data_IF_872111756952
#
_entry.id   IF_872111756952
#
_cell.length_a   1.000
_cell.length_b   1.000
_cell.length_c   1.000
_cell.angle_alpha   90.00
_cell.angle_beta   90.00
_cell.angle_gamma   90.00
#
_symmetry.space_group_name_H-M   'P 1'
#
loop_
_entity.id
_entity.type
_entity.pdbx_description
1 polymer ?
#
# COMPACT_ATOMS: atom_id res chain seq x y z
N UNK A 1 -36.11 -11.85 -2.05
CA UNK A 1 -35.07 -10.90 -2.88
C UNK A 1 -33.98 -10.25 -2.36
N UNK A 2 -33.92 -9.68 -1.01
CA UNK A 2 -33.21 -9.85 -0.26
C UNK A 2 -31.74 -11.06 0.12
N UNK A 3 -32.10 -12.21 0.34
CA UNK A 3 -30.80 -12.69 0.49
C UNK A 3 -29.79 -13.02 -0.53
N UNK A 4 -30.59 -12.88 -1.72
CA UNK A 4 -29.90 -13.31 -2.88
C UNK A 4 -28.38 -12.06 -3.55
N UNK A 5 -29.48 -10.54 -2.53
CA UNK A 5 -28.38 -9.61 -2.75
C UNK A 5 -27.20 -9.75 -1.65
N UNK A 6 -27.59 -10.36 -0.29
CA UNK A 6 -27.03 -10.31 0.34
C UNK A 6 -25.38 -11.41 0.40
N UNK A 7 -26.06 -12.30 -0.02
CA UNK A 7 -24.29 -13.34 -0.68
C UNK A 7 -24.07 -12.55 -1.35
N UNK A 8 -24.38 -12.20 -2.67
CA UNK A 8 -23.98 -11.15 -3.92
C UNK A 8 -22.71 -10.28 -3.28
N UNK A 9 -23.22 -9.91 -2.51
CA UNK A 9 -22.50 -8.69 -2.39
C UNK A 9 -21.43 -8.97 -1.54
N UNK A 10 -21.63 -9.89 -0.05
CA UNK A 10 -20.53 -10.52 0.56
C UNK A 10 -19.27 -11.34 -0.43
N UNK A 11 -20.01 -12.44 -1.84
CA UNK A 11 -18.64 -13.13 -2.45
C UNK A 11 -17.93 -11.55 -3.22
N UNK A 12 -18.36 -10.89 -3.74
CA UNK A 12 -17.68 -9.59 -4.40
C UNK A 12 -16.99 -8.95 -3.16
N UNK A 13 -17.03 -9.08 -2.00
CA UNK A 13 -15.70 -8.86 -0.75
C UNK A 13 -15.17 -9.37 -0.78
N UNK A 14 -15.61 -10.33 -0.47
CA UNK A 14 -14.45 -11.85 -0.14
C UNK A 14 -13.66 -11.96 -1.99
N UNK A 15 -13.93 -11.43 -3.10
CA UNK A 15 -12.94 -11.77 -3.90
C UNK A 15 -12.04 -10.88 -3.70
N UNK A 16 -12.74 -9.38 -3.48
CA UNK A 16 -11.86 -8.34 -3.47
C UNK A 16 -10.37 -8.64 -2.32
N UNK A 17 -11.27 -8.98 -1.10
CA UNK A 17 -10.12 -10.01 -0.27
C UNK A 17 -9.20 -10.53 -0.48
N UNK A 18 -9.08 -11.76 -1.99
CA UNK A 18 -8.27 -12.65 -2.48
C UNK A 18 -7.51 -12.16 -3.11
N UNK A 19 -8.00 -11.15 -4.15
CA UNK A 19 -7.59 -10.29 -5.11
C UNK A 19 -6.71 -9.52 -3.98
N UNK A 20 -6.13 -8.87 -2.58
CA UNK A 20 -5.30 -8.16 -2.17
C UNK A 20 -4.21 -9.04 -1.63
N UNK A 21 -4.80 -10.37 -1.02
CA UNK A 21 -3.74 -11.55 -0.43
C UNK A 21 -3.22 -12.30 -1.58
N UNK A 22 -3.54 -12.33 -3.01
CA UNK A 22 -3.14 -12.36 -4.36
C UNK A 22 -1.31 -11.75 -4.30
N UNK A 23 -2.25 -10.34 -4.30
CA UNK A 23 -0.38 -9.18 -3.86
C UNK A 23 0.05 -9.55 -3.37
N UNK A 24 0.28 -9.99 -1.78
CA UNK A 24 1.21 -10.31 -1.16
C UNK A 24 2.15 -11.05 -1.46
N UNK A 25 2.15 -11.53 -2.07
CA UNK A 25 3.36 -12.82 -2.47
C UNK A 25 4.05 -12.19 -3.33
N UNK A 26 3.68 -11.30 -4.58
CA UNK A 26 3.92 -11.11 -5.51
C UNK A 26 5.45 -10.19 -5.77
N UNK A 27 6.56 -11.08 -6.03
CA UNK A 27 7.75 -10.87 -6.46
C UNK A 27 8.65 -10.48 -8.10
N UNK A 28 9.23 -9.39 -8.06
CA UNK A 28 10.01 -9.22 -9.33
C UNK A 28 11.22 -9.66 -9.05
N UNK A 29 11.76 -9.42 -10.02
CA UNK A 29 13.26 -9.93 -10.27
C UNK A 29 13.75 -11.37 -10.82
N UNK A 30 15.16 -11.87 -10.91
CA UNK A 30 15.38 -13.02 -11.10
C UNK A 30 16.68 -13.21 -9.82
N UNK A 31 16.40 -14.53 -9.58
CA UNK A 31 17.24 -15.29 -8.44
C UNK A 31 17.59 -14.47 -7.15
N UNK A 32 18.37 -14.07 -6.72
CA UNK A 32 18.80 -13.12 -5.78
C UNK A 32 18.30 -11.73 -5.99
N UNK A 33 18.30 -11.27 -7.06
CA UNK A 33 17.62 -9.92 -7.07
C UNK A 33 16.20 -9.55 -6.99
N UNK A 34 15.45 -10.70 -6.10
CA UNK A 34 13.98 -10.29 -5.87
C UNK A 34 13.70 -9.57 -4.89
N UNK A 35 12.68 -8.20 -5.30
CA UNK A 35 11.69 -7.77 -4.19
C UNK A 35 10.47 -7.86 -4.70
N UNK A 36 9.43 -7.79 -3.79
CA UNK A 36 8.30 -7.15 -3.51
C UNK A 36 7.64 -6.42 -4.22
N UNK A 37 6.74 -6.67 -4.92
CA UNK A 37 6.57 -5.69 -6.10
C UNK A 37 5.50 -5.10 -5.22
N UNK A 38 4.82 -4.90 -4.32
CA UNK A 38 4.10 -3.85 -3.97
C UNK A 38 5.23 -3.58 -2.43
N UNK A 39 4.93 -3.04 -1.41
CA UNK A 39 5.54 -2.29 -0.31
C UNK A 39 4.41 -2.79 0.64
N UNK A 40 4.45 -2.52 1.92
CA UNK A 40 3.80 -3.01 3.32
C UNK A 40 2.66 -2.11 2.61
N UNK A 41 3.43 -0.60 2.89
CA UNK A 41 2.15 0.69 2.64
C UNK A 41 1.11 0.69 1.42
N UNK A 42 1.72 0.41 0.49
CA UNK A 42 0.93 0.26 -0.52
C UNK A 42 -0.29 -0.80 -1.07
N UNK A 43 -0.04 -2.18 0.19
CA UNK A 43 -0.90 -3.10 0.67
C UNK A 43 -2.04 -2.43 1.42
N UNK A 44 -1.42 -1.53 2.49
CA UNK A 44 -1.82 -1.57 3.45
C UNK A 44 -3.37 -0.56 3.30
N UNK A 45 -2.50 0.68 1.84
CA UNK A 45 -3.32 1.69 1.15
C UNK A 45 -4.37 1.16 -0.14
N UNK A 46 -4.45 -0.23 0.02
CA UNK A 46 -4.67 -0.77 -1.63
C UNK A 46 -6.59 -0.29 -1.49
N UNK A 47 -6.41 0.07 -2.94
CA UNK A 47 -8.01 0.25 -3.24
C UNK A 47 -9.10 -0.74 -3.02
N UNK A 48 -8.45 -2.26 -2.86
CA UNK A 48 -9.36 -3.23 -2.17
C UNK A 48 -9.83 -3.01 -0.85
N UNK A 49 -9.18 -2.53 -0.04
CA UNK A 49 -9.81 -2.04 1.48
C UNK A 49 -10.68 -1.22 0.91
N UNK A 50 -10.83 -0.12 0.16
CA UNK A 50 -11.78 1.03 -0.07
C UNK A 50 -12.92 0.31 -0.55
N UNK A 51 -12.67 -0.39 -1.45
CA UNK A 51 -13.86 -1.60 -1.99
C UNK A 51 -14.97 -2.31 -1.27
N UNK A 52 -13.86 -2.86 -0.47
CA UNK A 52 -14.63 -4.28 0.61
C UNK A 52 -15.48 -3.19 1.36
N UNK A 53 -14.80 -1.78 2.23
CA UNK A 53 -15.55 -1.15 2.82
C UNK A 53 -16.97 -1.04 2.67
N UNK A 54 -16.85 -0.29 1.42
CA UNK A 54 -18.21 0.67 0.89
C UNK A 54 -19.19 -0.70 0.10
N UNK A 55 -18.55 -1.81 -0.11
CA UNK A 55 -19.40 -2.94 0.08
C UNK A 55 -20.12 -3.53 1.28
N UNK A 56 -19.56 -3.23 1.66
CA UNK A 56 -19.99 -3.90 3.27
C UNK A 56 -20.77 -2.98 4.08
N UNK A 57 -20.47 -1.65 4.10
CA UNK A 57 -21.02 -0.21 4.20
C UNK A 57 -22.62 -0.17 3.33
N UNK A 58 -22.67 -0.39 2.15
CA UNK A 58 -23.89 -0.17 1.86
C UNK A 58 -24.76 -1.50 2.06
N UNK A 59 -24.65 -2.65 2.12
CA UNK A 59 -24.52 -3.77 2.73
C UNK A 59 -25.77 -3.99 3.67
N UNK A 60 -24.83 -3.01 4.69
CA UNK A 60 -25.36 -2.72 6.44
C UNK A 60 -26.61 -2.05 6.12
N UNK A 61 -26.74 -0.63 5.05
CA UNK A 61 -27.76 0.23 5.33
C UNK A 61 -28.85 -0.72 4.51
N UNK A 62 -28.53 -1.47 3.23
CA UNK A 62 -29.70 -2.00 2.50
C UNK A 62 -30.52 -3.31 3.79
N UNK A 63 -29.40 -3.97 4.64
CA UNK A 63 -30.06 -4.94 5.45
C UNK A 63 -31.25 -4.33 6.76
N UNK A 64 -30.11 -3.17 7.32
CA UNK A 64 -30.96 -2.50 8.43
C UNK A 64 -32.49 -1.57 7.62
N UNK A 65 -32.50 -1.47 6.81
CA UNK A 65 -33.35 -0.77 6.04
C UNK A 65 -34.53 -1.99 5.70
N UNK A 66 -34.21 -3.03 5.46
CA UNK A 66 -34.83 -4.16 5.42
C UNK A 66 -35.36 -4.60 6.35
N UNK A 67 -34.65 -4.83 7.05
CA UNK A 67 -35.42 -5.20 8.78
C UNK A 67 -36.58 -4.45 9.38
N UNK A 68 -35.99 -3.38 9.17
CA UNK A 68 -37.20 -1.97 9.80
C UNK A 68 -37.98 -1.58 9.05
N UNK A 69 -38.07 -2.21 7.95
CA UNK A 69 -39.78 -2.82 7.04
C UNK A 69 -40.06 -4.20 7.45
N UNK A 70 -39.72 -4.76 8.28
CA UNK A 70 -40.21 -6.04 8.00
C UNK A 70 -39.97 -7.06 6.77
N UNK A 71 -38.98 -7.07 6.27
CA UNK A 71 -38.59 -7.51 4.75
C UNK A 71 -37.76 -8.71 4.96
N UNK A 72 -37.21 -8.07 6.14
CA UNK A 72 -36.09 -9.01 6.16
C UNK A 72 -36.22 -10.14 6.98
N UNK A 73 -36.38 -11.45 6.85
CA UNK A 73 -35.97 -12.59 8.35
C UNK A 73 -35.07 -12.57 9.24
N UNK A 74 -35.32 -13.24 10.02
CA UNK A 74 -33.67 -13.59 11.39
C UNK A 74 -33.18 -14.42 10.78
N UNK A 75 -33.18 -15.53 9.85
CA UNK A 75 -32.52 -16.37 9.38
C UNK A 75 -31.29 -15.42 8.36
N UNK A 76 -31.72 -14.61 7.46
CA UNK A 76 -31.29 -13.49 6.39
C UNK A 76 -30.59 -12.59 7.03
N UNK A 77 -30.76 -12.18 8.24
CA UNK A 77 -30.16 -11.11 9.52
C UNK A 77 -28.91 -12.05 10.17
N UNK A 78 -28.88 -12.99 10.70
CA UNK A 78 -27.93 -14.00 11.19
C UNK A 78 -27.16 -14.07 10.22
N UNK A 79 -26.97 -14.83 9.09
CA UNK A 79 -26.45 -14.73 7.59
C UNK A 79 -25.46 -13.74 7.29
N UNK A 80 -26.12 -12.29 7.40
CA UNK A 80 -25.56 -11.72 7.04
C UNK A 80 -24.40 -10.82 8.32
N UNK A 81 -24.86 -11.07 9.59
CA UNK A 81 -23.84 -11.01 10.50
C UNK A 81 -23.01 -11.93 10.33
N UNK A 82 -22.88 -13.64 10.26
CA UNK A 82 -21.68 -14.31 10.07
C UNK A 82 -21.61 -14.15 9.16
N UNK A 83 -21.78 -13.60 7.77
CA UNK A 83 -20.52 -13.09 6.88
C UNK A 83 -20.31 -11.88 7.15
N UNK A 84 -20.98 -10.72 7.49
CA UNK A 84 -20.05 -9.83 8.36
C UNK A 84 -18.37 -9.86 8.70
N UNK A 85 -18.95 -10.87 10.08
CA UNK A 85 -17.36 -11.47 11.16
C UNK A 85 -16.61 -12.12 10.04
N UNK A 86 -16.94 -12.91 9.43
CA UNK A 86 -16.17 -13.72 8.27
C UNK A 86 -15.03 -12.62 7.25
N UNK A 87 -15.65 -11.59 6.86
CA UNK A 87 -15.11 -10.21 6.27
C UNK A 87 -14.11 -10.00 7.04
N UNK A 88 -14.67 -9.46 8.10
CA UNK A 88 -13.71 -8.89 9.40
C UNK A 88 -12.60 -9.61 9.49
N UNK A 89 -12.89 -11.11 9.65
CA UNK A 89 -11.72 -11.68 9.88
C UNK A 89 -10.56 -11.92 9.19
N UNK A 90 -11.32 -12.41 8.09
CA UNK A 90 -10.84 -12.69 6.36
C UNK A 90 -9.68 -11.24 6.18
N UNK A 91 -10.24 -9.90 6.31
CA UNK A 91 -9.33 -8.58 6.61
C UNK A 91 -8.38 -8.52 7.77
N UNK A 92 -8.53 -9.25 8.62
CA UNK A 92 -7.81 -8.95 9.44
C UNK A 92 -6.17 -10.32 9.45
N UNK A 93 -6.58 -10.80 8.78
CA UNK A 93 -5.90 -12.35 8.55
C UNK A 93 -4.66 -11.88 7.75
N UNK A 94 -5.51 -10.91 5.94
CA UNK A 94 -4.56 -10.22 5.09
C UNK A 94 -3.72 -9.19 6.08
N UNK A 95 -4.01 -8.22 6.61
CA UNK A 95 -3.48 -7.36 7.58
C UNK A 95 -2.19 -7.88 8.24
N UNK A 96 -2.32 -9.10 8.79
CA UNK A 96 -1.27 -10.17 9.71
C UNK A 96 -0.29 -10.27 8.52
N UNK A 97 -1.09 -10.93 7.55
CA UNK A 97 -0.29 -11.97 6.58
C UNK A 97 0.66 -10.66 5.72
N UNK A 98 0.22 -9.13 5.79
CA UNK A 98 0.96 -7.90 5.17
C UNK A 98 2.08 -7.30 6.05
N UNK A 99 1.86 -7.41 7.29
CA UNK A 99 3.06 -7.15 8.73
C UNK A 99 3.68 -7.68 8.46
N UNK A 100 3.65 -9.10 8.68
CA UNK A 100 4.19 -10.03 9.30
C UNK A 100 4.90 -10.57 8.09
N UNK A 101 5.01 -10.34 6.47
CA UNK A 101 5.64 -10.74 5.59
C UNK A 101 6.86 -10.37 5.72
N UNK A 102 7.92 -11.49 5.38
CA UNK A 102 9.24 -11.61 5.56
C UNK A 102 9.64 -10.41 4.60
N UNK A 103 10.72 -9.84 4.67
CA UNK A 103 11.83 -8.97 3.66
C UNK A 103 12.76 -9.86 2.67
N UNK A 104 12.41 -9.95 1.87
CA UNK A 104 13.35 -10.49 0.58
C UNK A 104 15.15 -9.86 1.04
N UNK A 105 16.45 -10.78 0.47
CA UNK A 105 17.32 -10.49 0.80
C UNK A 105 17.88 -8.95 0.02
N UNK A 106 17.35 -8.39 -0.53
CA UNK A 106 17.90 -7.25 -1.28
C UNK A 106 16.88 -6.34 -0.33
N UNK A 107 15.53 -6.42 -0.10
CA UNK A 107 14.92 -5.68 1.02
C UNK A 107 15.91 -5.18 2.38
N UNK A 108 16.42 -6.46 3.32
CA UNK A 108 17.19 -6.48 3.97
C UNK A 108 18.34 -5.60 4.16
N UNK A 109 19.05 -6.03 2.68
CA UNK A 109 20.33 -5.24 2.38
C UNK A 109 20.03 -3.80 2.37
N UNK A 110 19.13 -3.18 1.69
CA UNK A 110 18.62 -2.45 1.54
C UNK A 110 18.30 -1.01 2.77
N UNK A 111 17.44 -1.87 3.55
CA UNK A 111 17.19 -1.48 4.93
C UNK A 111 18.65 -1.35 5.94
N UNK A 112 19.64 -1.59 5.73
CA UNK A 112 20.65 -1.50 6.34
C UNK A 112 21.49 -0.35 5.73
N UNK A 113 21.37 -0.41 4.33
CA UNK A 113 22.20 0.63 3.56
C UNK A 113 21.86 2.18 3.35
N UNK A 114 20.02 1.95 3.97
CA UNK A 114 19.42 3.20 4.31
C UNK A 114 19.75 3.58 5.41
N UNK A 115 19.88 2.85 6.96
CA UNK A 115 19.68 3.23 8.10
C UNK A 115 21.46 4.09 8.32
N UNK A 116 22.73 3.24 7.67
CA UNK A 116 23.43 3.80 7.51
C UNK A 116 23.46 5.23 6.53
N UNK A 117 23.30 5.38 5.60
CA UNK A 117 22.76 6.82 5.05
C UNK A 117 22.32 7.43 5.53
N UNK A 118 21.55 7.57 6.61
CA UNK A 118 20.97 8.26 7.74
C UNK A 118 21.70 8.68 8.73
N UNK A 119 22.50 7.52 9.53
CA UNK A 119 23.35 8.34 9.92
C UNK A 119 24.68 9.06 9.55
N UNK A 120 24.69 8.92 8.59
CA UNK A 120 25.80 9.47 7.86
C UNK A 120 25.31 11.12 7.48
N UNK A 121 23.99 11.44 6.94
CA UNK A 121 23.38 12.51 6.58
C UNK A 121 23.28 13.52 8.38
N UNK A 122 22.62 12.80 9.48
CA UNK A 122 22.46 12.88 10.47
C UNK A 122 23.84 13.67 11.25
N UNK A 123 24.77 13.27 11.03
CA UNK A 123 26.15 12.96 11.85
C UNK A 123 27.23 14.13 10.98
N UNK A 124 26.90 13.95 9.96
CA UNK A 124 28.02 14.14 8.91
C UNK A 124 27.69 15.00 7.43
N UNK A 125 26.69 16.38 7.51
CA UNK A 125 26.06 16.88 6.80
C UNK A 125 26.66 17.13 5.33
N UNK A 126 28.43 17.43 5.76
CA UNK A 126 29.10 17.66 4.86
C UNK A 126 29.49 16.63 3.69
N UNK A 127 29.18 15.51 4.06
CA UNK A 127 29.69 14.04 3.36
C UNK A 127 28.50 13.78 2.19
N UNK A 128 27.43 14.50 2.23
CA UNK A 128 26.37 13.95 1.28
C UNK A 128 26.63 14.22 -0.14
N UNK A 129 27.52 14.91 -0.71
CA UNK A 129 28.31 14.86 -1.91
C UNK A 129 28.95 13.98 -2.15
N UNK A 130 29.63 13.02 -1.15
CA UNK A 130 29.90 11.86 -1.06
C UNK A 130 29.58 10.95 -1.44
N UNK A 131 28.56 10.76 -1.46
CA UNK A 131 28.10 9.11 -1.22
C UNK A 131 28.46 8.58 -2.54
N UNK A 132 28.53 7.30 -2.55
CA UNK A 132 28.74 6.08 -3.68
C UNK A 132 27.61 6.17 -4.34
N UNK A 133 28.16 6.03 -6.05
CA UNK A 133 27.13 6.11 -7.00
C UNK A 133 26.03 4.99 -6.94
N UNK A 134 26.16 3.97 -5.99
CA UNK A 134 25.48 2.80 -5.65
C UNK A 134 23.57 3.32 -4.67
N UNK A 135 24.89 4.26 -4.17
CA UNK A 135 23.48 4.95 -3.24
C UNK A 135 22.46 5.45 -3.52
N UNK A 136 22.85 5.96 -5.18
CA UNK A 136 21.73 6.72 -5.88
C UNK A 136 21.04 5.86 -6.91
N UNK A 137 21.34 4.56 -7.09
CA UNK A 137 20.66 3.41 -8.15
C UNK A 137 20.14 2.54 -6.67
N UNK A 138 20.50 2.42 -5.77
CA UNK A 138 19.37 1.97 -4.59
C UNK A 138 18.20 3.21 -4.39
N UNK A 139 18.46 4.21 -3.92
CA UNK A 139 17.80 5.16 -4.13
C UNK A 139 16.68 5.13 -5.38
N UNK A 140 16.88 4.71 -6.14
CA UNK A 140 16.22 4.57 -7.81
C UNK A 140 15.32 3.50 -7.13
N UNK A 141 15.84 2.64 -6.78
CA UNK A 141 14.50 1.67 -6.37
C UNK A 141 13.52 1.70 -5.60
N UNK A 142 14.07 2.43 -4.32
CA UNK A 142 13.11 2.86 -3.37
C UNK A 142 11.71 3.72 -3.64
N UNK A 143 10.59 3.23 -2.78
CA UNK A 143 9.23 3.85 -3.34
C UNK A 143 9.41 5.71 -3.21
N UNK A 144 8.29 6.02 -4.35
CA UNK A 144 8.61 7.32 -4.51
C UNK A 144 8.20 8.54 -2.82
N UNK A 145 7.34 7.74 -2.26
CA UNK A 145 7.09 8.19 -0.57
C UNK A 145 8.55 8.52 0.23
N UNK A 146 9.87 7.68 0.20
CA UNK A 146 10.59 7.76 1.33
C UNK A 146 11.10 9.29 1.22
N UNK A 147 11.45 9.84 2.32
CA UNK A 147 12.01 10.74 2.79
C UNK A 147 13.18 11.37 1.94
N UNK A 148 13.95 10.10 1.76
CA UNK A 148 15.76 10.44 1.37
C UNK A 148 15.80 10.96 -0.30
N UNK A 149 14.70 10.00 -0.84
CA UNK A 149 14.53 10.33 -2.23
C UNK A 149 14.60 11.82 -2.55
N UNK A 150 13.56 12.43 -1.87
CA UNK A 150 13.12 13.76 -1.43
C UNK A 150 14.26 14.71 -1.18
N UNK A 151 15.05 14.12 0.01
CA UNK A 151 15.96 15.03 0.08
C UNK A 151 17.50 15.05 -0.76
N UNK A 152 17.60 14.17 -1.85
CA UNK A 152 18.73 13.79 -2.22
C UNK A 152 18.38 14.18 -3.41
N UNK A 153 17.37 13.95 -4.10
CA UNK A 153 16.52 14.28 -5.42
C UNK A 153 15.98 16.04 -5.49
N UNK A 154 16.16 16.91 -4.78
CA UNK A 154 16.16 18.29 -4.87
C UNK A 154 17.20 19.52 -4.81
N UNK A 155 18.23 18.80 -6.11
CA UNK A 155 19.05 19.35 -6.69
C UNK A 155 19.14 20.05 -8.22
N UNK A 156 18.01 19.72 -8.75
CA UNK A 156 17.47 20.05 -10.26
C UNK A 156 16.81 21.42 -10.80
N UNK A 157 16.14 21.81 -9.76
CA UNK A 157 15.07 22.96 -9.58
C UNK A 157 15.96 24.11 -9.44
N UNK A 158 16.73 24.49 -9.27
CA UNK A 158 17.75 25.85 -9.21
C UNK A 158 18.67 26.13 -10.24
N UNK A 159 18.98 25.19 -10.67
CA UNK A 159 20.09 25.73 -12.43
C UNK A 159 19.33 26.39 -13.38
N UNK A 160 17.91 26.23 -13.57
CA UNK A 160 17.27 26.95 -14.90
C UNK A 160 16.86 28.50 -14.83
N UNK A 161 17.08 28.34 -13.54
CA UNK A 161 16.13 30.57 -13.80
C UNK A 161 17.30 31.52 -13.65
N UNK A 162 18.14 30.54 -13.58
CA UNK A 162 19.49 32.04 -13.33
C UNK A 162 19.91 32.06 -14.85
N UNK A 163 19.65 30.38 -15.86
CA UNK A 163 20.62 31.25 -17.00
C UNK A 163 19.78 31.55 -17.77
N UNK A 164 17.50 31.77 -17.49
CA UNK A 164 17.19 32.46 -18.86
C UNK A 164 16.69 34.08 -18.40
N UNK A 165 17.05 34.43 -17.21
CA UNK A 165 17.35 36.01 -16.86
C UNK A 165 18.48 36.97 -18.22
N UNK A 166 19.71 35.79 -17.99
CA UNK A 166 21.05 36.69 -19.10
C UNK A 166 20.77 36.44 -20.27
N UNK A 167 19.66 36.02 -21.11
CA UNK A 167 19.83 35.87 -22.44
C UNK A 167 18.79 37.09 -22.84
N UNK A 168 18.29 37.95 -22.28
CA UNK A 168 17.14 38.70 -22.65
C UNK A 168 18.05 40.50 -22.93
N UNK A 169 18.89 40.61 -22.11
CA UNK A 169 19.51 41.88 -22.17
C UNK A 169 20.86 41.91 -23.31
N UNK A 170 20.65 41.29 -24.44
CA UNK A 170 21.74 41.63 -25.44
C UNK A 170 21.27 41.77 -26.66
#
# INVERSE_FOLDING_TARGET
MSARVIRSGFKRAFREIDLLRAKIPQQRGVWIFKLHKYSVDELLKSEHHGKIYSITEKLGDDVSNWHNAGKLNNRDLDFYHEQRDMVEDGLHAVHLEIVQRQPTLLEELVGVLNDFVKAVIIHLPRLRHFLPPIVAEVLWFLPSSNPLKRLLGGSDRQNNKDQQENKNDH
#
